data_IF_343225106353
#
_entry.id   IF_343225106353
#
_cell.length_a   1.000
_cell.length_b   1.000
_cell.length_c   1.000
_cell.angle_alpha   90.00
_cell.angle_beta   90.00
_cell.angle_gamma   90.00
#
_symmetry.space_group_name_H-M   'P 1'
#
loop_
_entity.id
_entity.type
_entity.pdbx_description
1 polymer ?
#
# COMPACT_ATOMS: atom_id res chain seq x y z
N UNK A 1 5.41 9.69 -28.17
CA UNK A 1 4.81 10.81 -27.24
C UNK A 1 5.01 10.50 -25.93
N UNK A 2 5.30 11.52 -24.90
CA UNK A 2 5.30 11.12 -23.46
C UNK A 2 3.86 10.61 -22.88
N UNK A 3 3.27 10.32 -22.25
CA UNK A 3 2.08 10.47 -21.16
C UNK A 3 1.95 11.21 -20.18
N UNK A 4 1.42 12.24 -19.75
CA UNK A 4 1.05 12.39 -18.65
C UNK A 4 -0.46 12.51 -17.98
N UNK A 5 -0.50 11.52 -16.66
CA UNK A 5 -1.19 11.59 -16.10
C UNK A 5 -1.54 12.42 -14.98
N UNK A 6 -2.26 13.29 -14.69
CA UNK A 6 -2.09 14.39 -13.96
C UNK A 6 -3.45 14.00 -12.55
N UNK A 7 -2.76 13.28 -11.09
CA UNK A 7 -4.21 13.88 -10.73
C UNK A 7 -4.11 14.92 -9.64
N UNK A 8 -5.36 15.63 -9.46
CA UNK A 8 -5.39 16.69 -8.51
C UNK A 8 -5.64 16.45 -6.89
N UNK A 9 -4.80 16.51 -6.23
CA UNK A 9 -4.30 16.16 -4.58
C UNK A 9 -5.10 16.97 -3.41
N UNK A 10 -6.90 17.21 -3.77
CA UNK A 10 -6.93 17.97 -2.61
C UNK A 10 -7.09 17.69 -1.22
N UNK A 11 -6.10 18.64 -0.47
CA UNK A 11 -6.38 18.88 0.74
C UNK A 11 -7.83 18.95 1.49
N UNK A 12 -7.98 18.11 2.32
CA UNK A 12 -9.01 18.22 3.14
C UNK A 12 -8.31 18.32 4.53
N UNK A 13 -9.12 19.67 5.07
CA UNK A 13 -8.36 19.97 6.76
C UNK A 13 -9.05 19.22 7.76
N UNK A 14 -8.85 18.56 8.67
CA UNK A 14 -9.49 18.47 9.48
C UNK A 14 -9.05 16.87 10.27
N UNK A 15 -8.64 15.84 9.19
CA UNK A 15 -8.36 14.51 9.96
C UNK A 15 -7.05 13.95 9.35
N UNK A 16 -6.67 12.58 9.80
CA UNK A 16 -5.64 11.89 8.68
C UNK A 16 -6.02 11.89 7.64
N UNK A 17 -5.29 11.93 6.87
CA UNK A 17 -5.38 11.58 4.91
C UNK A 17 -6.14 10.05 5.15
N UNK A 18 -5.42 9.22 5.66
CA UNK A 18 -5.80 7.78 5.74
C UNK A 18 -7.40 7.67 6.27
N UNK A 19 -7.93 8.69 7.21
CA UNK A 19 -8.93 8.27 7.77
C UNK A 19 -10.25 8.98 6.72
N UNK A 20 -9.82 10.21 6.10
CA UNK A 20 -10.42 10.88 5.11
C UNK A 20 -11.16 10.34 3.69
N UNK A 21 -9.67 9.21 3.28
CA UNK A 21 -9.89 8.15 2.26
C UNK A 21 -11.06 7.20 2.82
N UNK A 22 -11.24 6.55 3.94
CA UNK A 22 -12.12 5.71 4.58
C UNK A 22 -13.15 6.06 4.40
N UNK A 23 -13.71 7.50 5.03
CA UNK A 23 -14.66 8.76 5.08
C UNK A 23 -15.21 8.64 3.93
N UNK A 24 -14.25 9.27 2.98
CA UNK A 24 -15.22 9.44 1.25
C UNK A 24 -15.41 8.15 0.61
N UNK A 25 -15.00 7.43 0.76
CA UNK A 25 -15.57 5.83 -0.05
C UNK A 25 -16.29 5.32 0.28
N UNK A 26 -16.75 5.36 1.72
CA UNK A 26 -17.94 5.13 2.52
C UNK A 26 -19.34 5.66 2.65
N UNK A 27 -19.09 7.25 2.43
CA UNK A 27 -20.13 7.64 2.44
C UNK A 27 -20.45 7.97 0.70
N UNK A 28 -19.72 8.29 -0.26
CA UNK A 28 -20.51 8.55 -1.69
C UNK A 28 -20.58 7.27 -2.23
N UNK A 29 -21.38 6.45 -1.74
CA UNK A 29 -21.65 4.72 -2.78
C UNK A 29 -22.17 5.33 -3.94
N UNK A 30 -22.64 6.51 -3.94
CA UNK A 30 -23.75 6.51 -5.90
C UNK A 30 -22.45 7.22 -6.41
N UNK A 31 -20.84 6.91 -6.23
CA UNK A 31 -20.11 8.00 -6.59
C UNK A 31 -19.71 6.92 -8.27
N UNK A 32 -19.25 7.02 -9.23
CA UNK A 32 -19.24 6.03 -10.43
C UNK A 32 -17.73 5.37 -10.20
N UNK A 33 -16.70 6.19 -9.65
CA UNK A 33 -15.72 5.83 -9.32
C UNK A 33 -15.74 4.49 -8.04
N UNK A 34 -16.57 5.05 -7.34
CA UNK A 34 -16.78 4.41 -5.90
C UNK A 34 -17.44 3.05 -6.23
N UNK A 35 -18.21 2.91 -7.31
CA UNK A 35 -18.87 1.97 -7.86
C UNK A 35 -18.15 0.92 -8.83
N UNK A 36 -17.53 1.55 -9.63
CA UNK A 36 -16.32 0.91 -9.62
C UNK A 36 -15.26 -0.23 -8.92
N UNK A 37 -14.66 0.70 -8.01
CA UNK A 37 -13.90 -0.18 -6.90
C UNK A 37 -14.24 -0.80 -6.50
N UNK A 38 -15.98 -0.88 -6.38
CA UNK A 38 -16.60 -2.27 -5.76
C UNK A 38 -16.97 -3.42 -6.54
N UNK A 39 -16.73 -2.90 -8.25
CA UNK A 39 -16.52 -4.40 -9.48
C UNK A 39 -15.77 -4.83 -9.00
N UNK A 40 -14.26 -4.57 -8.27
CA UNK A 40 -12.89 -4.85 -8.90
C UNK A 40 -12.59 -5.54 -7.53
N UNK A 41 -12.02 -6.97 -7.10
CA UNK A 41 -11.24 -7.71 -5.80
C UNK A 41 -10.49 -6.42 -5.82
N UNK A 42 -10.23 -5.90 -4.42
CA UNK A 42 -9.18 -5.84 -3.45
C UNK A 42 -8.75 -6.06 -2.33
N UNK A 43 -9.75 -6.97 -1.42
CA UNK A 43 -9.61 -7.95 -0.61
C UNK A 43 -8.38 -8.89 -0.86
N UNK A 44 -7.28 -8.90 -0.18
CA UNK A 44 -6.41 -9.88 -0.50
C UNK A 44 -6.74 -11.34 -0.19
N UNK A 45 -6.64 -12.28 -0.94
CA UNK A 45 -7.41 -13.57 -0.62
C UNK A 45 -6.67 -14.20 0.69
N UNK A 46 -5.75 -14.17 0.80
CA UNK A 46 -5.33 -14.62 2.18
C UNK A 46 -6.00 -14.01 3.60
N UNK A 47 -6.62 -13.26 3.51
CA UNK A 47 -7.40 -12.71 4.50
C UNK A 47 -9.40 -13.30 4.59
N UNK A 48 -9.62 -14.22 3.83
CA UNK A 48 -10.30 -15.17 3.52
C UNK A 48 -10.24 -16.23 3.35
N UNK A 49 -8.86 -16.86 3.22
CA UNK A 49 -8.00 -18.49 3.06
C UNK A 49 -6.84 -18.23 4.11
N UNK A 50 -7.26 -17.88 5.34
CA UNK A 50 -5.88 -18.11 6.54
C UNK A 50 -5.55 -19.43 6.14
N UNK A 51 -4.20 -19.79 6.45
CA UNK A 51 -3.85 -21.06 6.41
C UNK A 51 -3.00 -21.12 7.48
N UNK A 52 -2.95 -22.22 8.12
CA UNK A 52 -2.20 -22.67 9.33
C UNK A 52 -0.58 -23.05 9.02
N UNK A 53 -0.35 -23.17 7.30
CA UNK A 53 0.63 -23.92 7.03
C UNK A 53 1.71 -22.80 6.58
N UNK A 54 1.44 -21.19 6.43
CA UNK A 54 2.06 -20.21 6.01
C UNK A 54 2.97 -20.67 6.88
N UNK A 55 4.31 -19.94 6.29
CA UNK A 55 5.74 -19.59 7.16
C UNK A 55 5.37 -19.00 8.25
N UNK A 56 7.03 -19.26 9.25
CA UNK A 56 6.42 -17.84 10.46
C UNK A 56 5.95 -16.55 10.23
N UNK A 57 7.47 -16.52 9.09
CA UNK A 57 7.74 -14.75 8.76
C UNK A 57 6.25 -14.23 8.06
N UNK A 58 5.63 -15.04 7.33
CA UNK A 58 4.22 -14.82 6.63
C UNK A 58 3.00 -14.35 7.96
N UNK A 59 3.38 -15.29 8.86
CA UNK A 59 2.12 -14.90 9.78
C UNK A 59 2.60 -14.12 10.57
N UNK A 60 3.61 -13.64 11.00
CA UNK A 60 3.97 -12.76 11.83
C UNK A 60 3.80 -11.23 11.11
N UNK A 61 4.02 -11.35 9.74
CA UNK A 61 3.58 -9.86 9.32
C UNK A 61 2.04 -9.82 8.91
N UNK A 62 1.41 -11.19 8.92
CA UNK A 62 -0.45 -10.98 8.53
C UNK A 62 -0.67 -10.56 10.05
N UNK A 63 -0.46 -10.78 11.35
CA UNK A 63 -0.65 -11.01 12.36
C UNK A 63 -0.43 -9.40 12.75
N UNK A 64 0.40 -8.77 12.41
CA UNK A 64 0.82 -7.07 12.65
C UNK A 64 -0.15 -6.61 11.52
N UNK A 65 -0.20 -6.73 10.17
CA UNK A 65 -1.65 -6.37 9.61
C UNK A 65 -2.89 -6.33 10.08
N UNK A 66 -3.21 -7.45 11.13
CA UNK A 66 -4.52 -7.73 11.31
C UNK A 66 -4.82 -6.52 12.32
N UNK A 67 -3.35 -6.45 13.12
CA UNK A 67 -3.16 -5.56 14.35
C UNK A 67 -3.58 -4.13 13.70
N UNK A 68 -3.09 -3.83 12.83
CA UNK A 68 -3.42 -2.54 11.94
C UNK A 68 -4.73 -2.08 11.57
N UNK A 69 -5.49 -3.57 10.96
CA UNK A 69 -6.75 -3.48 10.47
C UNK A 69 -7.80 -3.01 11.73
N UNK A 70 -7.01 -3.91 12.86
CA UNK A 70 -7.95 -4.06 13.66
C UNK A 70 -8.17 -2.75 14.73
N UNK A 71 -6.89 -1.90 14.57
CA UNK A 71 -6.71 -0.61 15.12
C UNK A 71 -7.99 0.52 14.53
N UNK A 72 -7.77 0.58 13.00
CA UNK A 72 -8.70 0.95 11.97
C UNK A 72 -10.15 0.99 11.96
N UNK A 73 -10.40 -0.58 12.14
CA UNK A 73 -11.79 -0.71 12.51
C UNK A 73 -12.40 0.13 13.80
N UNK A 74 -11.94 -0.16 14.87
CA UNK A 74 -12.38 0.66 16.25
C UNK A 74 -12.99 1.64 15.93
N UNK A 75 -12.21 2.21 14.99
CA UNK A 75 -11.99 4.08 15.17
C UNK A 75 -13.69 4.01 14.20
N UNK A 76 -14.07 3.41 13.21
CA UNK A 76 -15.11 3.19 12.24
C UNK A 76 -16.38 2.55 12.76
N UNK A 77 -16.14 1.92 14.08
CA UNK A 77 -17.23 1.49 14.75
C UNK A 77 -18.87 1.04 14.51
N UNK A 78 -19.31 2.86 13.34
CA UNK A 78 -20.70 2.98 13.21
C UNK A 78 -21.09 2.46 11.85
N UNK A 79 -19.89 1.85 10.82
CA UNK A 79 -19.99 0.98 10.06
C UNK A 79 -19.79 -0.61 9.91
N UNK A 80 -20.64 -1.15 9.33
CA UNK A 80 -21.06 -2.16 9.35
C UNK A 80 -19.29 -3.28 8.62
N UNK A 81 -19.05 -4.63 9.51
CA UNK A 81 -17.70 -5.23 9.04
C UNK A 81 -17.47 -5.44 7.43
N UNK A 82 -18.72 -5.94 6.63
CA UNK A 82 -18.18 -5.87 5.00
C UNK A 82 -17.97 -5.09 4.84
N UNK A 83 -18.63 -3.96 4.37
CA UNK A 83 -18.42 -2.24 4.20
C UNK A 83 -16.88 -1.55 4.68
N UNK A 84 -16.58 -1.81 6.14
CA UNK A 84 -15.37 -1.05 6.38
C UNK A 84 -14.06 -2.40 5.70
N UNK A 85 -14.09 -3.74 5.96
CA UNK A 85 -13.73 -4.24 4.91
C UNK A 85 -12.96 -4.03 3.98
N UNK A 86 -13.83 -4.21 2.85
CA UNK A 86 -13.58 -3.52 1.92
C UNK A 86 -13.23 -2.16 1.69
N UNK A 87 -13.30 -0.99 2.16
CA UNK A 87 -13.37 0.20 2.16
C UNK A 87 -11.61 -0.08 2.92
N UNK A 88 -11.10 -0.43 4.33
CA UNK A 88 -9.92 -0.45 4.02
C UNK A 88 -9.10 -1.36 2.99
N UNK A 89 -9.35 -2.58 2.93
CA UNK A 89 -8.11 -3.07 1.97
C UNK A 89 -8.37 -2.38 0.35
N UNK A 90 -9.27 -1.78 0.01
CA UNK A 90 -9.07 -0.80 -1.32
C UNK A 90 -8.71 0.12 -0.80
N UNK A 91 -8.30 1.51 0.34
CA UNK A 91 -7.42 1.84 0.41
C UNK A 91 -5.98 1.06 0.51
N UNK A 92 -5.76 0.55 1.33
CA UNK A 92 -4.19 -0.55 1.72
C UNK A 92 -3.83 -0.95 0.37
N UNK A 93 -4.41 -1.48 -0.82
CA UNK A 93 -3.79 -1.98 -2.09
C UNK A 93 -3.64 -0.84 -2.93
N UNK A 94 -4.69 0.12 -3.05
CA UNK A 94 -4.76 1.30 -3.67
C UNK A 94 -3.97 2.85 -3.98
N UNK A 95 -3.56 3.03 -2.62
CA UNK A 95 -3.44 4.53 -1.91
C UNK A 95 -1.87 4.48 -2.31
N UNK A 96 -1.36 5.82 -2.83
CA UNK A 96 -0.10 5.94 -3.09
C UNK A 96 0.58 6.91 -1.84
N UNK A 97 1.98 6.62 -1.76
CA UNK A 97 2.31 7.10 -0.80
C UNK A 97 3.45 8.75 -1.59
N UNK A 98 3.13 9.70 -0.64
CA UNK A 98 3.86 10.75 -1.55
C UNK A 98 4.46 11.26 -0.25
N UNK A 99 5.96 11.44 -0.38
CA UNK A 99 6.32 12.53 0.54
C UNK A 99 5.96 14.04 0.61
N UNK A 100 4.98 14.80 1.19
CA UNK A 100 3.82 15.78 0.92
C UNK A 100 5.12 16.99 1.56
N UNK A 101 6.30 17.05 2.58
CA UNK A 101 7.16 17.76 3.01
C UNK A 101 6.71 18.23 3.88
N UNK A 102 4.67 17.56 4.55
CA UNK A 102 4.09 18.64 5.48
C UNK A 102 4.71 17.92 6.85
N UNK A 103 5.30 18.55 7.68
CA UNK A 103 5.40 19.00 9.16
C UNK A 103 4.67 18.54 9.87
N UNK A 104 4.31 16.72 9.48
CA UNK A 104 3.32 15.95 10.30
C UNK A 104 4.20 14.77 10.64
N UNK A 105 4.69 14.81 11.80
CA UNK A 105 5.29 13.85 12.49
C UNK A 105 5.09 12.06 12.58
N UNK A 106 4.26 12.23 11.67
CA UNK A 106 3.49 10.51 11.19
C UNK A 106 3.73 10.81 9.69
N UNK A 107 5.02 9.84 9.45
CA UNK A 107 5.02 9.49 7.69
C UNK A 107 4.16 8.43 7.37
N UNK A 108 2.71 7.96 8.43
CA UNK A 108 1.54 7.33 7.63
C UNK A 108 0.52 8.12 7.22
N UNK A 109 0.38 9.66 7.89
CA UNK A 109 -0.43 10.35 7.26
C UNK A 109 -0.51 10.36 5.40
N UNK A 110 0.54 9.96 4.94
CA UNK A 110 0.58 10.51 3.74
C UNK A 110 0.40 9.21 2.24
N UNK A 111 -1.04 8.86 2.81
CA UNK A 111 -1.67 8.20 1.64
C UNK A 111 -2.76 8.27 1.03
N UNK A 112 -3.12 8.69 -0.36
CA UNK A 112 -3.73 9.41 -0.73
C UNK A 112 -4.59 8.26 -1.95
N UNK A 113 -5.90 8.56 -2.20
CA UNK A 113 -6.39 7.61 -3.28
C UNK A 113 -6.81 8.42 -4.22
N UNK A 114 -5.52 8.39 -5.50
CA UNK A 114 -6.00 9.04 -6.57
C UNK A 114 -6.75 8.70 -7.80
N UNK A 115 -7.40 8.56 -8.34
CA UNK A 115 -8.20 7.93 -9.43
C UNK A 115 -7.74 8.14 -10.33
N UNK A 116 -7.74 7.16 -11.25
CA UNK A 116 -7.05 6.84 -12.55
C UNK A 116 -6.29 6.26 -12.50
N UNK A 117 -5.11 6.70 -11.36
CA UNK A 117 -3.78 6.54 -11.07
C UNK A 117 -3.80 5.53 -10.27
N UNK A 118 -4.86 4.96 -9.40
CA UNK A 118 -4.70 3.50 -8.66
C UNK A 118 -5.06 2.33 -9.73
N UNK A 119 -5.37 2.37 -10.96
CA UNK A 119 -5.70 1.22 -12.17
C UNK A 119 -4.24 0.83 -12.27
N UNK A 120 -3.44 1.57 -12.54
CA UNK A 120 -2.05 1.31 -12.89
C UNK A 120 -1.26 0.02 -12.27
N UNK A 121 -0.94 -0.83 -12.90
CA UNK A 121 -0.18 -2.07 -12.56
C UNK A 121 1.49 -2.12 -11.81
N UNK A 122 1.94 -2.68 -10.79
CA UNK A 122 3.08 -2.68 -10.58
C UNK A 122 3.99 -3.18 -11.60
N UNK A 123 4.85 -3.25 -12.04
CA UNK A 123 6.08 -3.58 -12.33
C UNK A 123 7.81 -3.34 -12.30
N UNK A 124 8.38 -4.13 -12.04
CA UNK A 124 10.25 -4.19 -12.30
C UNK A 124 10.39 -3.41 -13.00
N UNK A 125 10.14 -3.60 -14.13
CA UNK A 125 10.52 -3.23 -15.34
C UNK A 125 9.76 -1.67 -16.09
N UNK A 126 9.29 -0.81 -14.74
CA UNK A 126 7.90 -0.30 -15.46
C UNK A 126 8.58 1.41 -16.35
N UNK A 127 7.49 1.33 -17.47
CA UNK A 127 7.73 1.98 -18.66
C UNK A 127 8.09 3.63 -18.24
N UNK A 128 7.63 3.81 -16.56
CA UNK A 128 7.10 5.18 -15.94
C UNK A 128 8.26 5.65 -14.71
N UNK A 129 7.79 6.92 -14.29
CA UNK A 129 8.44 7.64 -13.29
C UNK A 129 7.32 8.29 -12.85
N UNK A 130 6.61 7.96 -11.23
CA UNK A 130 6.07 8.99 -10.79
C UNK A 130 6.49 9.39 -9.38
N UNK A 131 5.81 10.59 -9.51
CA UNK A 131 6.04 11.65 -8.54
C UNK A 131 5.35 12.62 -7.73
N UNK A 132 5.48 13.29 -7.23
CA UNK A 132 4.48 14.47 -6.76
C UNK A 132 5.60 15.84 -7.21
N UNK A 133 4.84 16.89 -7.85
CA UNK A 133 5.27 18.00 -8.31
C UNK A 133 5.02 18.85 -7.88
N UNK A 134 5.76 19.43 -6.67
CA UNK A 134 5.26 20.57 -6.20
C UNK A 134 4.87 21.95 -6.81
N UNK A 135 5.28 21.94 -8.25
CA UNK A 135 5.41 23.59 -8.66
C UNK A 135 3.63 23.78 -9.05
N UNK A 136 3.17 22.13 -9.39
CA UNK A 136 2.08 21.74 -10.26
C UNK A 136 0.67 21.63 -9.21
N UNK A 137 1.44 21.39 -7.97
CA UNK A 137 0.49 20.40 -6.71
C UNK A 137 -0.32 19.44 -7.37
N UNK A 138 0.68 18.26 -8.36
CA UNK A 138 0.13 17.33 -8.50
C UNK A 138 0.61 15.63 -8.26
N UNK A 139 -0.05 14.57 -8.07
CA UNK A 139 0.81 13.58 -8.75
C UNK A 139 1.01 13.24 -10.00
N UNK A 140 2.49 12.92 -10.58
CA UNK A 140 2.66 12.93 -11.77
C UNK A 140 3.06 12.05 -12.33
N UNK A 141 2.81 10.97 -13.40
CA UNK A 141 3.41 9.98 -14.07
C UNK A 141 3.75 10.36 -15.09
N UNK A 142 5.07 10.34 -15.50
CA UNK A 142 5.72 10.24 -17.05
C UNK A 142 6.44 9.53 -17.43
N UNK A 143 6.54 9.00 -18.32
CA UNK A 143 7.14 7.58 -19.55
C UNK A 143 8.34 7.89 -19.38
N UNK A 144 9.09 7.16 -19.05
CA UNK A 144 10.98 6.71 -19.61
C UNK A 144 10.94 6.16 -20.68
N UNK A 145 10.48 5.95 -21.16
CA UNK A 145 10.87 4.46 -22.36
C UNK A 145 9.56 4.82 -23.27
N UNK A 146 9.76 4.75 -24.55
CA UNK A 146 8.25 4.59 -25.38
C UNK A 146 7.67 3.64 -24.99
N UNK A 147 6.11 3.62 -24.99
CA UNK A 147 5.20 2.78 -24.77
C UNK A 147 4.22 2.54 -26.14
N UNK A 148 3.97 1.06 -26.64
CA UNK A 148 3.68 0.98 -27.72
C UNK A 148 1.75 0.88 -27.69
N UNK A 149 1.00 1.22 -28.76
CA UNK A 149 -0.46 1.20 -28.64
C UNK A 149 -0.60 -0.59 -28.05
N UNK A 150 -1.48 -0.36 -26.96
CA UNK A 150 -1.98 -1.47 -26.17
C UNK A 150 -1.29 -2.05 -25.11
N UNK A 151 0.27 -1.56 -25.29
CA UNK A 151 1.06 -1.76 -24.26
C UNK A 151 0.66 -1.47 -22.75
N UNK A 152 0.98 -2.11 -21.87
CA UNK A 152 -0.25 -1.93 -20.51
C UNK A 152 1.17 -0.62 -19.77
N UNK A 153 0.42 0.51 -19.58
CA UNK A 153 1.31 0.97 -18.68
C UNK A 153 1.47 0.74 -17.15
N UNK A 154 2.62 0.74 -16.28
CA UNK A 154 3.14 0.26 -15.10
C UNK A 154 3.98 1.02 -14.73
N UNK A 155 3.69 0.92 -13.03
CA UNK A 155 4.30 1.71 -12.29
C UNK A 155 5.40 1.04 -11.18
N UNK A 156 6.65 1.20 -11.01
CA UNK A 156 7.00 0.40 -9.55
C UNK A 156 6.41 1.13 -8.22
N UNK A 157 5.45 0.55 -7.68
CA UNK A 157 4.87 0.75 -6.58
C UNK A 157 6.10 1.36 -5.45
N UNK A 158 7.23 0.45 -4.71
CA UNK A 158 8.03 0.97 -4.03
C UNK A 158 9.09 -0.80 -4.22
N UNK A 159 10.08 -0.45 -3.77
CA UNK A 159 11.15 -1.94 -3.38
C UNK A 159 10.27 -3.21 -2.46
N UNK A 160 9.22 -3.22 -2.81
CA UNK A 160 8.65 -4.72 -2.02
C UNK A 160 9.00 -5.64 -2.31
N UNK A 161 8.92 -6.58 -1.03
CA UNK A 161 9.30 -8.36 -0.53
C UNK A 161 8.37 -8.53 -1.19
N UNK A 162 8.20 -9.65 -1.55
CA UNK A 162 7.00 -10.99 -2.01
C UNK A 162 5.86 -11.15 -0.67
N UNK A 163 6.51 -10.73 0.06
CA UNK A 163 5.94 -10.79 1.58
C UNK A 163 5.14 -9.78 1.37
N UNK A 164 5.53 -8.74 1.44
CA UNK A 164 4.91 -7.42 1.72
C UNK A 164 3.73 -7.12 0.38
N UNK A 165 4.58 -7.62 -0.75
CA UNK A 165 3.45 -7.47 -1.93
C UNK A 165 2.08 -8.27 -1.37
N UNK A 166 2.38 -9.60 -1.27
CA UNK A 166 1.47 -10.76 -0.88
C UNK A 166 -0.06 -10.31 0.47
N UNK A 167 1.11 -9.68 1.36
CA UNK A 167 0.14 -9.18 2.05
C UNK A 167 -0.83 -7.62 2.13
N UNK A 168 -0.18 -6.64 1.81
CA UNK A 168 -0.47 -5.27 1.82
C UNK A 168 -1.37 -5.21 0.12
N UNK A 169 -1.03 -5.97 -0.98
CA UNK A 169 -1.88 -5.83 -1.95
C UNK A 169 -2.48 -7.70 -3.02
N UNK A 170 -2.09 -8.23 -1.95
CA UNK A 170 -2.55 -9.52 -2.58
C UNK A 170 -2.19 -10.09 -3.51
N UNK A 171 -0.88 -9.78 -4.37
CA UNK A 171 -0.02 -10.58 -5.05
C UNK A 171 1.68 -11.03 -4.90
N UNK A 172 1.73 -11.56 -5.97
CA UNK A 172 3.75 -12.28 -5.45
C UNK A 172 4.14 -11.78 -7.20
N UNK A 173 5.19 -11.45 -7.07
CA UNK A 173 6.27 -11.68 -8.55
C UNK A 173 6.47 -13.28 -8.71
N UNK A 174 7.04 -13.70 -9.65
CA UNK A 174 7.86 -15.13 -9.95
C UNK A 174 9.10 -14.38 -9.89
N UNK A 175 9.75 -13.68 -10.17
CA UNK A 175 10.92 -12.69 -10.33
C UNK A 175 11.23 -11.49 -9.46
N UNK A 176 11.37 -11.33 -8.20
CA UNK A 176 11.41 -10.16 -7.47
C UNK A 176 12.84 -9.81 -6.90
N UNK A 177 13.38 -8.64 -7.88
CA UNK A 177 14.82 -8.28 -7.24
C UNK A 177 14.79 -7.98 -5.95
N UNK A 178 13.87 -6.98 -5.18
CA UNK A 178 13.38 -6.93 -3.98
C UNK A 178 12.99 -7.65 -3.11
N UNK A 179 13.19 -9.40 -3.55
CA UNK A 179 12.32 -9.92 -2.58
C UNK A 179 13.52 -10.10 -1.37
N UNK A 180 12.92 -9.92 -0.12
CA UNK A 180 13.82 -10.26 1.16
C UNK A 180 12.93 -11.14 1.95
N UNK A 181 13.52 -12.11 2.94
CA UNK A 181 13.40 -12.62 4.23
C UNK A 181 14.00 -12.05 5.63
N UNK A 182 12.66 -11.59 6.66
CA UNK A 182 13.03 -11.25 7.85
C UNK A 182 13.49 -13.04 8.86
N UNK A 183 14.83 -13.17 8.98
CA UNK A 183 15.46 -13.96 10.16
C UNK A 183 15.83 -13.67 11.48
N UNK A 184 15.40 -12.49 11.63
CA UNK A 184 15.59 -11.90 12.98
C UNK A 184 15.25 -12.75 14.37
N UNK A 185 13.71 -13.35 14.10
CA UNK A 185 13.37 -14.62 15.08
C UNK A 185 14.49 -15.76 14.90
N UNK A 186 15.01 -16.39 13.98
CA UNK A 186 15.86 -17.18 14.06
C UNK A 186 17.51 -16.85 14.21
N UNK A 187 17.65 -15.81 14.19
CA UNK A 187 18.71 -15.10 14.86
C UNK A 187 18.94 -15.02 16.62
N UNK A 188 17.91 -14.46 17.03
CA UNK A 188 17.21 -14.82 18.34
C UNK A 188 17.74 -15.99 19.13
N UNK A 189 17.29 -17.12 18.18
CA UNK A 189 17.26 -18.79 18.50
C UNK A 189 18.47 -19.15 18.73
N UNK A 190 19.54 -18.88 18.25
CA UNK A 190 20.98 -19.12 17.90
C UNK A 190 22.60 -18.30 18.73
N UNK A 191 21.70 -16.70 18.36
CA UNK A 191 22.86 -16.40 19.52
C UNK A 191 22.52 -15.78 20.83
N UNK A 192 23.53 -15.67 21.59
CA UNK A 192 23.10 -15.46 23.20
C UNK A 192 23.16 -14.10 22.89
N UNK A 193 22.47 -13.86 24.51
CA UNK A 193 22.19 -12.68 24.76
C UNK A 193 23.04 -11.37 24.59
N UNK A 194 24.36 -11.52 24.90
CA UNK A 194 25.41 -10.60 24.51
C UNK A 194 25.51 -9.93 23.25
N UNK A 195 25.82 -11.41 22.49
CA UNK A 195 25.38 -11.46 20.95
C UNK A 195 24.23 -10.52 20.81
N UNK A 196 23.38 -10.47 20.80
CA UNK A 196 21.78 -10.11 20.39
C UNK A 196 22.24 -8.70 21.20
N UNK A 197 22.56 -8.50 22.14
CA UNK A 197 22.54 -6.91 22.56
C UNK A 197 23.47 -5.91 21.85
N UNK A 198 25.23 -6.74 21.35
CA UNK A 198 26.00 -6.14 20.47
C UNK A 198 25.30 -5.89 19.40
N UNK A 199 24.55 -6.72 18.60
CA UNK A 199 24.11 -6.33 17.13
C UNK A 199 22.75 -5.04 17.49
N UNK A 200 22.23 -5.00 18.38
CA UNK A 200 20.91 -4.08 18.81
C UNK A 200 21.92 -2.39 19.45
N UNK A 201 23.43 -2.90 19.68
CA UNK A 201 23.79 -1.12 19.81
C UNK A 201 24.37 -1.28 18.64
N UNK A 202 24.74 -1.59 17.28
CA UNK A 202 24.49 -1.30 16.17
C UNK A 202 23.13 -0.19 15.48
N UNK A 203 22.42 -0.33 16.11
CA UNK A 203 20.88 0.19 15.39
C UNK A 203 20.20 -0.90 14.55
N UNK A 204 20.72 -2.42 14.63
CA UNK A 204 20.08 -3.29 13.83
C UNK A 204 19.13 -3.94 14.87
#
# INVERSE_FOLDING_TARGET
MPVLLTGMVKKYFGHAVEEFNYLFILQNKINPYIEFLRSIQSIPQWCTFYNDKYPRQLIHKMNKHLNKYNQSRNKFSQYNDEEFKWAYYTINTRCVHFDMEIDSKDQDNNLCLISYLDFVNHSIESSTISKFNHLTHSYEIRTIKSIDLNEQITFLYNSHSNVDLFIEYGFILSSNPYNQLNIEYELEQILSNQQIQLIKSFNY
#
